data_IF_163214392554
#
_entry.id   IF_163214392554
#
_cell.length_a   1.000
_cell.length_b   1.000
_cell.length_c   1.000
_cell.angle_alpha   90.00
_cell.angle_beta   90.00
_cell.angle_gamma   90.00
#
_symmetry.space_group_name_H-M   'P 1'
#
loop_
_entity.id
_entity.type
_entity.pdbx_description
1 polymer ?
#
# COMPACT_ATOMS: atom_id res chain seq x y z
N UNK A 1 -1.56 -10.85 -5.37
CA UNK A 1 -1.83 -9.67 -4.16
C UNK A 1 -3.40 -9.33 -4.51
N UNK A 2 -4.96 -8.51 -4.10
CA UNK A 2 -5.59 -8.14 -4.19
C UNK A 2 -5.43 -6.72 -3.93
N UNK A 3 -5.38 -5.16 -4.75
CA UNK A 3 -5.32 -4.24 -4.45
C UNK A 3 -6.54 -3.60 -4.71
N UNK A 4 -6.96 -2.83 -3.41
CA UNK A 4 -8.38 -1.81 -2.77
C UNK A 4 -7.90 -0.28 -2.72
N UNK A 5 -8.86 0.50 -3.16
CA UNK A 5 -8.67 1.74 -2.90
C UNK A 5 -9.49 1.87 -1.17
N UNK A 6 -9.14 2.15 -0.46
CA UNK A 6 -10.10 2.36 1.04
C UNK A 6 -9.69 3.74 1.33
N UNK A 7 -10.66 4.48 2.36
CA UNK A 7 -10.66 5.91 2.64
C UNK A 7 -9.88 5.70 4.37
N UNK A 8 -9.28 6.52 4.47
CA UNK A 8 -8.64 6.65 6.06
C UNK A 8 -8.04 8.01 6.15
N UNK A 9 -8.82 8.56 6.91
CA UNK A 9 -8.53 10.36 7.12
C UNK A 9 -8.91 11.34 6.44
N UNK A 10 -10.13 10.66 5.58
CA UNK A 10 -11.24 11.59 4.57
C UNK A 10 -9.84 11.32 3.71
N UNK A 11 -9.18 10.51 2.97
CA UNK A 11 -8.08 10.57 2.02
C UNK A 11 -9.06 8.94 1.34
N UNK A 12 -8.45 9.08 0.76
CA UNK A 12 -8.43 7.67 -0.84
C UNK A 12 -7.08 7.52 -0.79
N UNK A 13 -7.13 5.99 -0.65
CA UNK A 13 -5.27 5.19 -0.29
C UNK A 13 -5.57 4.10 -1.01
N UNK A 14 -4.20 3.74 -1.37
CA UNK A 14 -4.06 2.62 -1.80
C UNK A 14 -3.49 1.67 -0.99
N UNK A 15 -4.44 0.07 -1.05
CA UNK A 15 -4.09 -1.05 0.00
C UNK A 15 -4.12 -2.22 -0.39
N UNK A 16 -4.02 -3.14 0.47
CA UNK A 16 -3.94 -4.34 -0.20
C UNK A 16 -4.59 -5.24 0.94
N UNK A 17 -5.45 -6.31 0.54
CA UNK A 17 -6.78 -7.12 1.27
C UNK A 17 -5.40 -8.49 2.07
N UNK A 18 -5.45 -8.44 3.15
CA UNK A 18 -4.88 -10.06 3.57
C UNK A 18 -5.73 -10.32 4.63
N UNK A 19 -5.17 -11.75 4.94
CA UNK A 19 -5.77 -12.72 5.87
C UNK A 19 -7.28 -13.03 5.54
N UNK A 20 -7.67 -13.43 3.95
CA UNK A 20 -8.73 -13.79 3.41
C UNK A 20 -9.61 -12.63 3.55
N UNK A 21 -9.17 -11.25 2.98
CA UNK A 21 -10.10 -9.94 2.54
C UNK A 21 -10.13 -9.12 4.00
N UNK A 22 -10.08 -9.61 5.50
CA UNK A 22 -10.50 -9.38 6.49
C UNK A 22 -9.43 -7.71 7.14
N UNK A 23 -8.38 -7.92 6.45
CA UNK A 23 -7.56 -6.98 6.61
C UNK A 23 -7.00 -6.09 5.86
N UNK A 24 -6.89 -4.80 5.78
CA UNK A 24 -6.04 -4.14 4.68
C UNK A 24 -4.80 -3.35 4.80
N UNK A 25 -3.44 -3.63 4.34
CA UNK A 25 -2.44 -2.51 4.18
C UNK A 25 -2.40 -1.69 3.66
N UNK A 26 -2.10 -1.01 4.69
CA UNK A 26 -1.88 0.81 3.25
C UNK A 26 -0.18 0.79 3.24
N UNK A 27 -0.35 0.67 2.11
CA UNK A 27 1.01 0.48 0.86
C UNK A 27 1.56 1.92 1.20
N UNK A 28 1.53 3.32 0.98
CA UNK A 28 2.48 3.73 1.56
C UNK A 28 2.73 3.60 2.99
N UNK A 29 2.26 3.42 4.07
CA UNK A 29 2.59 3.62 4.99
C UNK A 29 3.41 2.64 5.32
N UNK A 30 2.73 1.01 5.04
CA UNK A 30 3.65 -0.24 5.46
C UNK A 30 5.11 0.36 4.64
N UNK A 31 5.53 0.91 3.37
CA UNK A 31 7.05 1.53 2.84
C UNK A 31 7.49 2.24 3.61
N UNK A 32 6.75 3.30 3.73
CA UNK A 32 7.18 4.75 4.77
C UNK A 32 8.32 4.09 5.94
N UNK A 33 7.10 3.44 6.78
CA UNK A 33 7.12 2.46 8.16
C UNK A 33 9.09 1.64 7.79
N UNK A 34 9.08 0.67 7.03
CA UNK A 34 10.05 -0.08 6.73
C UNK A 34 11.35 0.27 6.53
N UNK A 35 10.79 1.58 5.11
CA UNK A 35 12.41 2.14 4.37
C UNK A 35 12.88 3.52 5.08
N UNK A 36 11.78 4.24 5.38
CA UNK A 36 11.89 5.53 6.41
C UNK A 36 11.46 6.45 5.40
N UNK A 37 11.31 6.19 3.79
CA UNK A 37 10.93 6.93 3.17
C UNK A 37 9.73 6.97 2.03
N UNK A 38 9.08 8.22 2.09
CA UNK A 38 8.10 7.87 0.95
C UNK A 38 8.19 7.30 -0.72
N UNK A 39 6.93 6.72 -0.89
CA UNK A 39 6.93 6.09 -1.99
C UNK A 39 5.57 6.89 -2.79
N UNK A 40 5.65 8.03 -3.79
CA UNK A 40 4.81 8.67 -3.99
C UNK A 40 4.01 7.52 -4.69
N UNK A 41 4.32 6.89 -5.44
CA UNK A 41 3.48 6.09 -6.27
C UNK A 41 2.65 4.86 -5.79
N UNK A 42 2.88 4.85 -4.21
CA UNK A 42 1.91 4.50 -3.47
C UNK A 42 0.46 5.08 -3.12
N UNK A 43 0.47 5.73 -3.45
CA UNK A 43 0.11 7.34 -2.43
C UNK A 43 -1.78 6.94 -2.74
N UNK A 44 -1.84 6.27 -3.73
CA UNK A 44 -3.24 6.19 -4.26
C UNK A 44 -3.45 5.20 -5.42
N UNK A 45 -4.61 4.59 -5.89
CA UNK A 45 -4.28 3.62 -7.19
C UNK A 45 -3.95 4.53 -8.46
N UNK A 46 -4.51 5.45 -8.48
CA UNK A 46 -3.87 6.09 -9.82
C UNK A 46 -2.53 6.04 -9.96
N UNK A 47 -1.65 6.48 -9.12
CA UNK A 47 -0.14 6.76 -8.69
C UNK A 47 0.39 5.57 -8.71
N UNK A 48 -0.55 4.29 -8.56
CA UNK A 48 0.28 2.84 -8.90
C UNK A 48 0.15 2.69 -10.12
N UNK A 49 -0.80 3.18 -10.60
CA UNK A 49 -0.84 2.67 -12.11
C UNK A 49 -0.50 3.13 -12.90
N UNK A 50 0.31 4.54 -12.67
CA UNK A 50 1.25 5.20 -13.53
C UNK A 50 2.66 4.62 -13.05
N UNK A 51 2.88 4.26 -11.81
CA UNK A 51 4.09 3.96 -11.72
C UNK A 51 4.70 2.26 -12.03
N UNK A 52 3.96 1.95 -12.79
CA UNK A 52 3.83 0.56 -13.93
C UNK A 52 4.40 -0.27 -12.58
N UNK A 53 5.12 -1.28 -13.27
CA UNK A 53 6.01 -2.42 -12.73
C UNK A 53 6.35 -2.17 -11.40
N UNK A 54 7.48 -0.92 -11.01
CA UNK A 54 8.22 -0.30 -10.16
C UNK A 54 7.41 -0.20 -9.24
N UNK A 55 6.57 0.38 -9.42
CA UNK A 55 5.45 0.54 -7.95
C UNK A 55 4.35 -0.64 -7.95
N UNK A 56 4.01 -1.61 -8.51
CA UNK A 56 3.80 -2.69 -8.40
C UNK A 56 4.63 -3.93 -7.41
N UNK A 57 6.42 -3.91 -7.74
CA UNK A 57 7.24 -4.75 -6.95
C UNK A 57 7.08 -4.07 -5.52
N UNK A 58 7.14 -2.87 -5.16
CA UNK A 58 7.26 -2.23 -3.85
C UNK A 58 5.85 -1.95 -3.37
N UNK A 59 4.88 -2.49 -3.98
CA UNK A 59 3.43 -2.73 -3.55
C UNK A 59 3.42 -4.33 -2.59
N UNK A 60 4.27 -4.81 -3.28
CA UNK A 60 4.19 -6.19 -3.24
C UNK A 60 5.54 -6.45 -1.79
N UNK A 61 6.40 -5.94 -1.98
CA UNK A 61 7.16 -5.98 -0.64
C UNK A 61 6.77 -4.99 0.39
N UNK A 62 5.59 -4.31 0.71
CA UNK A 62 4.58 -3.67 1.58
C UNK A 62 3.90 -4.68 1.77
N UNK A 63 3.39 -5.30 1.44
CA UNK A 63 2.31 -6.52 1.59
C UNK A 63 3.09 -7.58 2.34
N UNK A 64 4.35 -8.32 1.94
CA UNK A 64 5.19 -9.07 2.57
C UNK A 64 5.59 -8.96 3.53
N UNK A 65 6.31 -7.65 4.25
CA UNK A 65 6.47 -6.88 5.20
C UNK A 65 6.23 -5.91 6.14
N UNK A 66 4.24 -5.71 5.95
CA UNK A 66 3.99 -5.06 6.53
C UNK A 66 3.21 -5.25 8.02
N UNK A 67 4.16 -4.00 9.08
CA UNK A 67 4.42 -3.75 10.57
C UNK A 67 2.54 -3.73 10.28
N UNK A 68 2.13 -4.00 11.66
CA UNK A 68 0.98 -4.65 12.29
C UNK A 68 0.30 -2.92 12.32
N UNK A 69 1.29 -1.52 12.40
CA UNK A 69 0.97 -0.27 12.21
C UNK A 69 0.70 0.55 11.62
N UNK A 70 0.74 -0.70 9.93
CA UNK A 70 0.17 -0.27 8.70
C UNK A 70 -1.06 -1.20 8.00
N UNK A 71 -1.55 -1.96 9.07
CA UNK A 71 -2.66 -2.68 9.07
C UNK A 71 -3.87 -2.65 9.76
#
# INVERSE_FOLDING_TARGET
MRLVTFESEGLRRAGAFIEGDARIVDLAAAHQQRHGAHAPELADMLALIEGGDDALDKAMEAVKSAPETAI
#
